data_IF_765152616039
#
_entry.id   IF_765152616039
#
_cell.length_a   1.000
_cell.length_b   1.000
_cell.length_c   1.000
_cell.angle_alpha   90.00
_cell.angle_beta   90.00
_cell.angle_gamma   90.00
#
_symmetry.space_group_name_H-M   'P 1'
#
loop_
_entity.id
_entity.type
_entity.pdbx_description
1 polymer ?
#
# COMPACT_ATOMS: atom_id res chain seq x y z
N UNK A 1 -4.42 3.16 -8.97
CA UNK A 1 -4.22 3.63 -10.14
C UNK A 1 -5.41 4.09 -11.51
N UNK A 2 -6.51 5.27 -11.04
CA UNK A 2 -7.41 5.31 -11.90
C UNK A 2 -7.17 6.48 -12.97
N UNK A 3 -7.55 5.98 -14.54
CA UNK A 3 -6.81 6.98 -15.88
C UNK A 3 -8.75 7.28 -15.67
N UNK A 4 -8.44 9.01 -16.10
CA UNK A 4 -9.75 9.42 -16.14
C UNK A 4 -9.84 9.34 -17.89
N UNK A 5 -11.02 8.74 -18.31
CA UNK A 5 -11.77 8.46 -19.59
C UNK A 5 -12.29 10.17 -19.53
N UNK A 6 -12.02 10.89 -20.15
CA UNK A 6 -12.73 12.34 -20.47
C UNK A 6 -13.55 11.99 -22.05
N UNK A 7 -14.77 12.12 -21.75
CA UNK A 7 -15.60 11.42 -23.16
C UNK A 7 -15.16 12.58 -23.84
N UNK A 8 -15.41 12.66 -25.04
CA UNK A 8 -15.63 13.07 -26.26
C UNK A 8 -16.47 13.05 -27.23
N UNK A 9 -17.61 13.87 -26.68
CA UNK A 9 -19.31 13.88 -27.89
C UNK A 9 -18.86 14.06 -29.23
N UNK A 10 -19.55 13.19 -29.91
CA UNK A 10 -19.71 12.84 -31.47
C UNK A 10 -20.28 14.13 -31.76
N UNK A 11 -19.61 15.09 -32.67
CA UNK A 11 -20.32 15.69 -33.77
C UNK A 11 -20.44 15.33 -34.86
N UNK A 12 -21.95 15.03 -35.43
CA UNK A 12 -21.62 14.79 -37.04
C UNK A 12 -21.53 15.81 -37.98
N UNK A 13 -20.66 15.70 -38.61
CA UNK A 13 -20.64 17.12 -39.89
C UNK A 13 -20.69 15.99 -41.25
N UNK A 14 -21.36 15.89 -42.17
CA UNK A 14 -21.33 15.41 -43.54
C UNK A 14 -20.39 16.27 -44.25
N UNK A 15 -19.25 15.98 -44.92
CA UNK A 15 -18.64 17.03 -46.00
C UNK A 15 -17.98 15.96 -46.24
N UNK A 16 -17.52 15.21 -47.96
CA UNK A 16 -16.88 14.97 -48.46
C UNK A 16 -16.10 16.50 -49.00
N UNK A 17 -14.45 16.13 -49.32
CA UNK A 17 -13.94 16.33 -50.64
C UNK A 17 -12.69 15.16 -50.25
N UNK A 18 -12.46 15.05 -51.47
CA UNK A 18 -11.31 14.44 -52.48
C UNK A 18 -10.29 14.27 -51.78
N UNK A 19 -10.15 12.79 -52.15
CA UNK A 19 -8.54 12.37 -52.25
C UNK A 19 -6.90 12.90 -52.37
N UNK A 20 -6.43 13.74 -51.51
CA UNK A 20 -5.26 14.42 -51.27
C UNK A 20 -3.91 13.45 -50.97
N UNK A 21 -3.22 13.37 -51.86
CA UNK A 21 -2.16 12.56 -51.69
C UNK A 21 -1.57 12.57 -49.82
N UNK A 22 -1.52 11.30 -49.65
CA UNK A 22 -1.17 11.39 -48.02
C UNK A 22 0.43 11.20 -48.39
N UNK A 23 0.53 12.80 -47.64
CA UNK A 23 1.87 12.97 -46.77
C UNK A 23 2.46 11.97 -46.16
N UNK A 24 3.26 11.48 -45.91
CA UNK A 24 3.81 10.42 -44.70
C UNK A 24 4.24 11.12 -43.72
N UNK A 25 3.51 12.23 -42.74
CA UNK A 25 3.96 12.51 -41.28
C UNK A 25 5.15 11.49 -40.85
N UNK A 26 6.11 12.05 -40.24
CA UNK A 26 7.28 11.04 -39.50
C UNK A 26 6.54 10.98 -38.24
N UNK A 27 6.22 9.60 -37.91
CA UNK A 27 6.41 9.72 -37.07
C UNK A 27 7.00 10.40 -35.77
N UNK A 28 6.59 10.66 -34.35
CA UNK A 28 7.15 11.02 -33.76
C UNK A 28 8.53 10.30 -33.29
N UNK A 29 9.54 10.71 -33.25
CA UNK A 29 10.47 10.35 -32.82
C UNK A 29 11.05 9.53 -31.92
N UNK A 30 11.33 8.34 -32.18
CA UNK A 30 11.34 7.22 -30.55
C UNK A 30 11.83 8.22 -29.68
N UNK A 31 11.47 8.68 -28.92
CA UNK A 31 12.14 9.43 -27.57
C UNK A 31 12.14 8.97 -26.55
N UNK A 32 13.30 8.74 -25.85
CA UNK A 32 13.03 7.72 -24.36
C UNK A 32 12.10 8.67 -23.36
N UNK A 33 10.85 9.45 -23.68
CA UNK A 33 10.12 9.47 -22.46
C UNK A 33 8.93 8.82 -22.87
N UNK A 34 9.22 8.23 -21.77
CA UNK A 34 7.68 7.28 -21.53
C UNK A 34 6.71 7.32 -20.38
N UNK A 35 6.22 8.57 -21.01
CA UNK A 35 4.91 9.29 -19.83
C UNK A 35 4.28 8.18 -19.04
N UNK A 36 3.80 7.19 -19.96
CA UNK A 36 2.92 6.09 -19.36
C UNK A 36 3.68 5.39 -18.04
N UNK A 37 4.84 4.78 -17.65
CA UNK A 37 5.37 4.49 -16.42
C UNK A 37 6.21 5.82 -15.48
N UNK A 38 5.70 5.31 -14.61
CA UNK A 38 6.61 5.81 -13.01
C UNK A 38 7.60 4.97 -13.18
N UNK A 39 9.16 5.82 -13.24
CA UNK A 39 10.14 5.23 -13.20
C UNK A 39 10.76 5.42 -11.17
N UNK A 40 9.79 6.81 -10.93
CA UNK A 40 10.72 6.93 -9.39
C UNK A 40 9.86 7.89 -8.60
N UNK A 41 9.78 7.83 -7.05
CA UNK A 41 9.12 8.98 -7.12
C UNK A 41 9.75 10.51 -6.74
N UNK A 42 8.77 11.41 -6.16
CA UNK A 42 9.28 12.73 -6.01
C UNK A 42 9.47 12.90 -4.57
N UNK A 43 10.77 12.93 -4.56
CA UNK A 43 11.11 13.29 -3.10
C UNK A 43 11.40 14.80 -3.03
N UNK A 44 10.73 15.20 -1.53
CA UNK A 44 10.94 16.47 -1.24
C UNK A 44 12.15 17.38 -1.73
N UNK A 45 12.32 18.84 -2.53
CA UNK A 45 12.97 19.25 -3.18
C UNK A 45 13.94 19.82 -2.25
N UNK A 46 13.84 20.03 -1.08
CA UNK A 46 14.34 20.75 0.14
C UNK A 46 14.71 20.04 1.17
N UNK A 47 16.06 20.69 1.71
CA UNK A 47 16.34 19.89 3.13
C UNK A 47 15.70 19.77 4.15
N UNK A 48 14.96 19.07 4.95
CA UNK A 48 14.00 18.59 6.05
C UNK A 48 15.18 17.84 6.90
N UNK A 49 15.40 18.28 8.28
CA UNK A 49 16.15 17.61 9.34
C UNK A 49 15.03 16.83 9.57
N UNK A 50 13.85 17.25 9.91
CA UNK A 50 12.51 15.95 10.73
C UNK A 50 12.42 15.18 9.67
N UNK A 51 12.40 14.92 8.73
CA UNK A 51 12.61 13.95 7.76
C UNK A 51 13.72 12.84 7.34
N UNK A 52 15.08 13.77 7.23
CA UNK A 52 16.26 12.90 7.65
C UNK A 52 16.28 12.29 8.69
N UNK A 53 16.25 12.56 10.09
CA UNK A 53 15.88 11.69 10.96
C UNK A 53 15.19 10.45 11.21
N UNK A 54 13.78 10.94 10.84
CA UNK A 54 12.59 9.90 10.74
C UNK A 54 13.00 8.53 9.65
N UNK A 55 13.90 9.20 8.38
CA UNK A 55 14.19 8.08 6.99
C UNK A 55 15.08 7.29 8.16
N UNK A 56 16.29 8.00 8.50
CA UNK A 56 17.63 6.82 9.09
C UNK A 56 16.95 6.34 10.55
N UNK A 57 16.03 6.46 11.07
CA UNK A 57 15.45 5.87 12.07
C UNK A 57 14.48 4.38 11.37
N UNK A 58 13.85 4.82 10.38
CA UNK A 58 13.72 3.25 9.85
C UNK A 58 14.34 2.54 9.14
N UNK A 59 15.54 3.27 8.58
CA UNK A 59 16.30 2.57 7.92
C UNK A 59 17.34 1.47 9.03
N UNK A 60 17.28 2.34 10.34
CA UNK A 60 18.28 1.77 11.07
C UNK A 60 17.29 0.75 11.55
N UNK A 61 16.15 0.80 11.53
CA UNK A 61 15.35 -0.51 12.13
C UNK A 61 15.38 -1.62 10.88
N UNK A 62 15.67 -1.53 10.04
CA UNK A 62 15.51 -2.28 8.89
C UNK A 62 16.80 -2.92 8.68
N UNK A 63 18.42 -2.44 9.55
CA UNK A 63 19.05 -3.30 9.31
C UNK A 63 19.20 -4.22 10.38
N UNK A 64 18.04 -4.01 11.28
CA UNK A 64 18.66 -5.11 13.02
C UNK A 64 18.44 -6.43 11.92
N UNK A 65 19.21 -7.38 12.69
CA UNK A 65 18.34 -8.77 12.50
C UNK A 65 17.47 -9.04 12.99
N UNK A 66 17.00 -10.06 12.18
CA UNK A 66 15.25 -11.02 13.07
C UNK A 66 16.00 -11.48 14.33
N UNK A 67 14.39 -10.97 15.06
CA UNK A 67 14.72 -11.35 16.81
C UNK A 67 13.24 -11.26 17.35
N UNK A 68 12.59 -12.93 17.28
CA UNK A 68 11.50 -13.00 17.69
C UNK A 68 10.78 -12.44 18.86
N UNK A 69 11.91 -11.65 20.21
CA UNK A 69 11.32 -11.60 21.05
C UNK A 69 11.31 -9.93 20.40
N UNK A 70 12.06 -9.44 19.63
CA UNK A 70 11.59 -8.27 19.12
C UNK A 70 11.37 -7.94 17.38
N UNK A 71 10.25 -8.43 17.11
CA UNK A 71 9.48 -8.07 15.78
C UNK A 71 9.88 -7.39 15.14
N UNK A 72 9.83 -6.87 14.13
CA UNK A 72 10.02 -5.76 13.49
C UNK A 72 8.46 -5.92 12.31
N UNK A 73 7.58 -5.29 12.67
CA UNK A 73 6.04 -5.47 11.82
C UNK A 73 5.79 -4.08 11.44
N UNK A 74 5.86 -3.99 9.95
CA UNK A 74 5.37 -2.61 9.09
C UNK A 74 3.74 -2.40 8.73
N UNK A 75 3.07 -1.57 9.32
CA UNK A 75 1.78 -1.48 9.34
C UNK A 75 1.28 -0.20 7.68
N UNK A 76 0.42 -0.48 7.47
CA UNK A 76 -0.59 0.41 6.21
C UNK A 76 -1.85 0.25 6.18
N UNK A 77 -2.56 1.01 5.62
CA UNK A 77 -3.58 1.21 5.25
C UNK A 77 -4.37 1.44 3.67
N UNK A 78 -5.42 0.57 2.95
CA UNK A 78 -5.85 1.47 1.73
C UNK A 78 -7.19 1.22 1.79
N UNK A 79 -7.78 2.48 1.56
CA UNK A 79 -9.09 2.43 1.03
C UNK A 79 -9.89 1.84 -0.13
N UNK A 80 -10.69 0.55 -0.18
CA UNK A 80 -11.44 0.02 -1.14
C UNK A 80 -12.73 0.13 -1.32
N UNK A 81 -12.75 0.24 -2.75
CA UNK A 81 -14.69 0.31 -3.05
C UNK A 81 -14.82 -1.29 -3.33
N UNK A 82 -15.59 -1.68 -3.15
CA UNK A 82 -16.71 -2.33 -3.22
C UNK A 82 -17.65 -2.74 -4.53
N UNK A 83 -17.21 -3.44 -5.32
CA UNK A 83 -18.33 -3.12 -6.67
C UNK A 83 -18.56 -4.54 -7.05
N UNK A 84 -20.38 -4.92 -6.95
CA UNK A 84 -20.54 -5.46 -7.23
C UNK A 84 -21.30 -5.73 -8.90
N UNK A 85 -21.47 -7.50 -9.36
CA UNK A 85 -21.68 -7.74 -10.53
C UNK A 85 -23.32 -6.85 -10.72
N UNK A 86 -23.56 -6.50 -11.62
CA UNK A 86 -25.17 -5.83 -12.42
C UNK A 86 -25.77 -7.28 -13.06
N UNK A 87 -25.02 -7.71 -13.89
CA UNK A 87 -25.03 -9.32 -14.72
C UNK A 87 -23.93 -10.55 -14.13
N UNK A 88 -24.57 -11.02 -14.33
CA UNK A 88 -23.33 -12.33 -14.41
C UNK A 88 -22.42 -12.59 -15.19
N UNK A 89 -21.25 -12.70 -15.04
CA UNK A 89 -20.22 -12.69 -15.99
C UNK A 89 -20.09 -13.91 -16.73
N UNK A 90 -20.00 -13.67 -18.34
CA UNK A 90 -19.98 -15.14 -18.97
C UNK A 90 -18.50 -16.10 -18.98
N UNK A 91 -18.05 -16.87 -18.55
CA UNK A 91 -17.02 -17.30 -18.18
C UNK A 91 -16.33 -17.21 -19.62
N UNK A 92 -15.02 -17.84 -19.89
CA UNK A 92 -13.91 -18.21 -20.98
C UNK A 92 -14.41 -19.53 -21.55
N UNK A 93 -14.73 -19.55 -22.93
CA UNK A 93 -14.86 -20.62 -24.13
C UNK A 93 -13.87 -20.75 -24.64
N UNK A 94 -13.56 -21.96 -25.25
CA UNK A 94 -12.30 -21.86 -26.43
C UNK A 94 -12.93 -21.03 -27.68
N UNK A 95 -11.97 -20.01 -27.96
CA UNK A 95 -12.45 -18.95 -29.26
C UNK A 95 -13.19 -17.48 -28.53
N UNK A 96 -13.52 -17.73 -27.21
CA UNK A 96 -14.07 -16.44 -26.36
C UNK A 96 -13.25 -16.27 -24.90
N UNK A 97 -13.38 -14.83 -25.14
CA UNK A 97 -12.31 -14.19 -23.78
C UNK A 97 -13.66 -14.10 -22.58
N UNK A 98 -13.35 -14.76 -21.35
CA UNK A 98 -14.27 -14.12 -20.28
C UNK A 98 -14.46 -12.66 -21.07
N UNK A 99 -16.30 -12.70 -20.49
CA UNK A 99 -16.89 -11.06 -20.57
C UNK A 99 -17.68 -10.40 -19.36
N UNK A 100 -17.29 -9.18 -18.67
CA UNK A 100 -17.99 -8.94 -18.04
C UNK A 100 -18.68 -8.17 -18.41
N UNK A 101 -19.72 -7.36 -17.44
CA UNK A 101 -20.73 -6.15 -17.75
C UNK A 101 -19.97 -4.79 -17.60
N UNK A 102 -20.12 -4.21 -18.58
CA UNK A 102 -19.20 -2.77 -17.92
C UNK A 102 -20.17 -1.41 -16.75
N UNK A 103 -21.15 -2.38 -16.64
CA UNK A 103 -21.97 -1.63 -15.43
C UNK A 103 -21.38 -2.35 -14.18
N UNK A 104 -21.14 -1.40 -13.33
CA UNK A 104 -21.35 -2.17 -11.92
C UNK A 104 -22.50 -1.39 -10.67
N UNK A 105 -22.48 -2.07 -9.49
CA UNK A 105 -23.05 -1.70 -8.07
C UNK A 105 -21.91 -1.10 -7.04
N UNK A 106 -21.79 -0.50 -6.44
CA UNK A 106 -21.51 0.09 -5.23
C UNK A 106 -21.64 -0.49 -4.51
N UNK A 107 -21.04 -1.21 -4.01
CA UNK A 107 -21.93 -2.10 -2.49
C UNK A 107 -21.02 -1.61 -1.50
N UNK A 108 -20.56 -0.01 -0.96
CA UNK A 108 -19.74 0.46 -0.24
C UNK A 108 -18.25 0.26 -0.25
N UNK A 109 -17.88 1.12 0.73
CA UNK A 109 -16.19 1.55 0.87
C UNK A 109 -15.52 0.62 1.93
N UNK A 110 -14.74 0.13 2.24
CA UNK A 110 -14.20 -0.02 3.25
C UNK A 110 -12.54 0.17 3.37
N UNK A 111 -11.65 -0.09 4.59
CA UNK A 111 -10.28 -0.07 4.78
C UNK A 111 -10.05 -1.45 4.57
N UNK A 112 -8.12 -1.76 3.83
CA UNK A 112 -7.57 -2.66 4.37
C UNK A 112 -6.42 -2.89 4.69
N UNK A 113 -6.84 -3.25 5.92
CA UNK A 113 -4.89 -3.14 6.72
C UNK A 113 -4.33 -3.84 6.69
N UNK A 114 -2.75 -3.80 6.21
CA UNK A 114 -1.98 -4.69 6.21
C UNK A 114 -0.98 -4.65 6.98
N UNK A 115 -0.70 -6.02 7.51
CA UNK A 115 0.25 -6.03 8.41
C UNK A 115 1.51 -6.77 7.92
N UNK A 116 2.67 -6.68 8.07
CA UNK A 116 3.85 -7.69 7.35
C UNK A 116 5.10 -7.98 8.11
N UNK A 117 5.62 -8.76 8.37
CA UNK A 117 6.78 -8.66 9.27
C UNK A 117 7.58 -9.54 7.81
N UNK A 118 8.71 -8.37 7.66
CA UNK A 118 9.05 -8.63 6.49
C UNK A 118 10.18 -9.85 6.30
N UNK A 119 10.83 -10.10 7.64
CA UNK A 119 12.02 -10.94 7.41
C UNK A 119 11.79 -12.08 7.90
N UNK A 120 10.30 -12.71 8.15
CA UNK A 120 9.35 -13.54 8.69
C UNK A 120 8.90 -14.40 7.36
N UNK A 121 8.12 -13.32 6.75
CA UNK A 121 8.11 -13.15 5.36
C UNK A 121 6.27 -13.54 6.08
N UNK A 122 5.76 -13.46 7.31
CA UNK A 122 4.37 -13.47 7.53
C UNK A 122 3.90 -12.18 7.17
N UNK A 123 2.34 -11.99 7.01
CA UNK A 123 1.44 -11.16 6.67
C UNK A 123 -0.26 -11.47 7.41
N UNK A 124 -0.72 -10.55 7.65
CA UNK A 124 -1.58 -10.12 8.11
C UNK A 124 -2.54 -9.02 7.84
N UNK A 125 -3.38 -9.56 6.52
CA UNK A 125 -4.49 -8.69 5.70
C UNK A 125 -5.99 -8.53 6.52
N UNK A 126 -7.00 -7.45 6.76
CA UNK A 126 -8.00 -7.60 7.45
C UNK A 126 -8.90 -6.42 6.74
N UNK A 127 -9.86 -6.16 6.38
CA UNK A 127 -10.74 -5.51 5.99
C UNK A 127 -11.91 -4.93 7.07
N UNK A 128 -11.89 -3.35 7.35
CA UNK A 128 -12.93 -2.63 8.19
C UNK A 128 -13.71 -2.40 7.43
N UNK A 129 -14.73 -1.62 8.32
CA UNK A 129 -15.64 -0.66 7.41
C UNK A 129 -15.15 0.25 7.67
N UNK A 130 -14.47 0.72 8.32
CA UNK A 130 -13.57 2.77 8.94
C UNK A 130 -12.53 2.23 9.13
N UNK A 131 -11.95 3.51 9.54
CA UNK A 131 -10.10 3.51 9.66
C UNK A 131 -9.85 4.05 10.80
N UNK A 132 -10.63 4.12 12.07
CA UNK A 132 -10.95 4.98 13.21
C UNK A 132 -9.88 4.74 13.94
N UNK A 133 -9.51 5.52 15.48
CA UNK A 133 -9.07 4.88 16.33
C UNK A 133 -8.41 3.61 16.97
N UNK A 134 -10.25 3.98 17.32
CA UNK A 134 -10.71 2.49 17.78
C UNK A 134 -10.76 1.15 17.37
N UNK A 135 -10.73 0.97 15.80
CA UNK A 135 -10.15 0.13 14.52
C UNK A 135 -8.78 0.30 14.70
N UNK A 136 -7.96 0.67 14.62
CA UNK A 136 -6.54 0.62 14.41
C UNK A 136 -5.98 0.33 15.73
N UNK A 137 -6.75 0.37 16.97
CA UNK A 137 -6.12 -0.23 18.67
C UNK A 137 -6.39 -1.33 18.47
N UNK A 138 -7.70 -1.99 17.89
CA UNK A 138 -8.45 -3.39 17.92
C UNK A 138 -7.46 -3.68 17.38
N UNK A 139 -6.87 -3.55 16.09
CA UNK A 139 -6.01 -4.51 15.25
C UNK A 139 -4.79 -4.71 15.91
N UNK A 140 -4.16 -3.79 16.79
CA UNK A 140 -2.86 -3.22 17.65
C UNK A 140 -3.29 -4.61 18.50
N UNK A 141 -3.89 -4.52 19.49
CA UNK A 141 -4.75 -5.50 20.54
C UNK A 141 -4.43 -6.74 19.45
N UNK A 142 -4.73 -6.94 18.80
CA UNK A 142 -4.41 -8.61 18.08
C UNK A 142 -3.35 -8.87 17.63
N UNK A 143 -2.56 -7.88 17.35
CA UNK A 143 -1.34 -8.20 17.27
C UNK A 143 -0.09 -8.51 17.98
N UNK A 144 -0.91 -7.72 19.35
CA UNK A 144 -0.09 -8.12 20.47
C UNK A 144 -0.29 -9.64 21.60
N UNK A 145 -1.69 -9.65 20.98
CA UNK A 145 -2.61 -10.72 22.05
C UNK A 145 -2.60 -12.42 21.16
N UNK A 146 -2.64 -11.91 20.10
CA UNK A 146 -2.77 -12.80 19.04
C UNK A 146 -1.69 -13.45 17.73
N UNK A 147 -1.43 -12.99 17.20
CA UNK A 147 0.02 -12.94 16.04
C UNK A 147 1.06 -12.57 17.28
N UNK A 148 1.36 -12.20 18.03
CA UNK A 148 2.91 -12.21 18.75
C UNK A 148 2.78 -12.14 20.30
N UNK A 149 2.03 -13.08 20.96
CA UNK A 149 1.82 -13.37 22.11
C UNK A 149 2.66 -13.47 23.19
N UNK A 150 4.00 -13.97 22.48
CA UNK A 150 5.41 -14.47 23.37
C UNK A 150 6.38 -13.31 22.91
N UNK A 151 6.04 -12.51 21.94
CA UNK A 151 7.13 -10.96 21.46
C UNK A 151 7.32 -9.92 22.98
N UNK A 152 8.56 -9.76 23.23
CA UNK A 152 8.70 -8.52 24.73
C UNK A 152 7.88 -7.33 24.31
N UNK A 153 8.63 -6.96 23.06
CA UNK A 153 8.52 -5.89 21.77
C UNK A 153 7.83 -5.67 20.71
N UNK A 154 7.02 -5.45 20.15
CA UNK A 154 6.72 -5.04 18.80
C UNK A 154 7.31 -4.06 18.24
N UNK A 155 8.19 -4.25 17.30
CA UNK A 155 8.92 -2.79 16.51
C UNK A 155 8.00 -2.40 15.69
N UNK A 156 7.10 -1.29 15.33
CA UNK A 156 5.95 -0.99 14.61
C UNK A 156 6.54 -0.27 13.67
N UNK A 157 6.65 -0.57 12.63
CA UNK A 157 7.09 0.89 11.37
C UNK A 157 5.42 0.62 10.73
N UNK A 158 5.12 2.52 10.60
CA UNK A 158 3.75 2.80 9.93
C UNK A 158 4.44 4.17 9.82
N UNK A 159 3.15 4.90 8.69
CA UNK A 159 3.05 6.06 8.55
C UNK A 159 2.50 6.96 9.83
N UNK A 160 2.50 8.34 10.02
CA UNK A 160 2.53 9.74 10.66
C UNK A 160 0.63 10.02 10.74
N UNK A 161 -0.32 8.72 10.41
CA UNK A 161 -1.52 9.55 10.76
C UNK A 161 -1.83 9.38 12.02
N UNK A 162 -2.64 10.56 12.38
CA UNK A 162 -3.69 11.44 13.29
C UNK A 162 -4.74 10.03 14.34
N UNK A 163 -4.71 9.03 13.48
CA UNK A 163 -5.50 7.44 13.98
C UNK A 163 -4.21 6.95 14.58
N UNK A 164 -2.96 6.93 14.00
CA UNK A 164 -2.44 5.76 14.94
C UNK A 164 -1.27 6.13 15.83
N UNK A 165 -1.15 5.75 16.73
CA UNK A 165 -0.59 6.17 18.22
C UNK A 165 -1.25 5.60 19.30
N UNK A 166 -0.37 5.64 20.53
CA UNK A 166 -0.65 5.48 21.41
C UNK A 166 -1.37 6.24 22.28
N UNK A 167 -1.79 7.08 22.21
CA UNK A 167 -3.30 7.80 22.64
C UNK A 167 -4.58 6.98 22.35
N UNK A 168 -4.20 6.40 20.75
CA UNK A 168 -5.65 5.58 20.35
C UNK A 168 -6.01 4.34 20.89
N UNK A 169 -4.75 3.46 22.12
CA UNK A 169 -4.81 2.67 22.93
C UNK A 169 -6.00 3.32 23.64
N UNK A 170 -5.94 4.64 24.70
CA UNK A 170 -6.25 4.97 25.34
C UNK A 170 -7.93 5.39 25.15
N UNK A 171 -7.96 5.61 24.15
CA UNK A 171 -9.43 6.37 23.47
C UNK A 171 -10.50 5.07 23.29
N UNK A 172 -9.35 3.37 23.26
CA UNK A 172 -10.25 2.10 23.14
C UNK A 172 -10.34 1.26 24.19
N UNK A 173 -9.56 1.54 25.27
CA UNK A 173 -9.20 0.62 26.33
C UNK A 173 -9.32 1.08 27.70
N UNK A 174 -9.65 0.40 28.63
CA UNK A 174 -9.52 0.74 29.66
C UNK A 174 -8.08 1.07 30.06
N UNK A 175 -7.57 2.29 31.25
CA UNK A 175 -6.46 2.64 30.93
C UNK A 175 -5.36 1.54 31.40
N UNK A 176 -5.50 0.54 31.92
CA UNK A 176 -4.51 -0.48 32.65
C UNK A 176 -4.57 -1.64 31.53
N UNK A 177 -5.41 -1.66 31.11
CA UNK A 177 -5.35 -2.30 29.14
C UNK A 177 -4.38 -1.74 28.09
N UNK A 178 -5.04 -0.52 28.05
CA UNK A 178 -3.80 0.53 27.11
C UNK A 178 -2.96 0.71 27.82
N UNK A 179 -2.06 0.86 29.27
CA UNK A 179 -0.98 1.18 29.18
C UNK A 179 -0.30 -0.31 29.01
N UNK A 180 -0.78 -1.53 29.25
CA UNK A 180 0.10 -2.81 29.29
C UNK A 180 0.48 -2.96 27.23
N UNK A 181 -0.62 -2.73 26.46
CA UNK A 181 -0.34 -2.65 25.08
C UNK A 181 0.37 -1.58 25.32
N UNK A 182 0.50 -1.14 25.35
CA UNK A 182 1.89 0.38 25.00
C UNK A 182 2.67 0.04 25.35
N UNK A 183 3.13 -0.66 26.43
CA UNK A 183 4.36 -1.07 27.29
C UNK A 183 5.04 -2.38 26.05
N UNK A 184 4.33 -2.78 25.33
CA UNK A 184 4.90 -3.49 24.27
C UNK A 184 5.34 -3.22 22.68
N UNK A 185 4.85 -1.76 22.54
CA UNK A 185 5.02 -1.57 21.02
C UNK A 185 6.37 -0.30 21.51
N UNK A 186 7.05 -0.35 20.10
CA UNK A 186 8.11 0.54 19.74
C UNK A 186 7.92 0.83 18.64
N UNK A 187 7.49 2.18 18.30
CA UNK A 187 6.82 2.47 16.99
C UNK A 187 7.87 3.61 16.49
N UNK A 188 7.88 3.79 15.34
CA UNK A 188 8.57 4.21 14.52
C UNK A 188 7.87 4.96 13.01
N UNK A 189 7.78 5.92 13.20
CA UNK A 189 6.94 6.65 11.77
C UNK A 189 8.01 7.44 10.77
N UNK A 190 7.47 6.93 9.30
CA UNK A 190 7.83 6.95 7.93
C UNK A 190 7.87 9.20 8.43
N UNK A 191 8.83 9.46 7.68
CA UNK A 191 8.99 10.98 7.31
C UNK A 191 7.03 11.53 6.27
N UNK A 192 7.03 12.58 6.55
CA UNK A 192 5.93 12.91 5.36
C UNK A 192 6.75 12.85 4.27
N UNK A 193 5.83 12.26 3.13
CA UNK A 193 6.36 12.12 1.73
C UNK A 193 7.34 11.26 1.59
N UNK A 194 7.59 10.37 3.09
CA UNK A 194 8.26 9.41 2.78
C UNK A 194 7.89 7.73 2.34
N UNK A 195 6.55 7.63 2.21
CA UNK A 195 5.91 6.28 2.30
C UNK A 195 6.61 4.72 1.78
N UNK A 196 7.71 5.70 0.47
CA UNK A 196 8.09 4.78 -0.11
C UNK A 196 8.82 3.98 0.49
N UNK A 197 9.43 4.10 1.69
CA UNK A 197 9.49 3.54 3.07
C UNK A 197 9.68 2.55 3.85
N UNK A 198 7.67 2.70 4.10
CA UNK A 198 6.51 1.48 4.36
C UNK A 198 7.06 0.53 3.54
N UNK A 199 7.40 -0.84 4.00
CA UNK A 199 7.40 -1.97 3.42
C UNK A 199 5.98 -2.50 3.14
N UNK A 200 5.01 -2.12 3.92
CA UNK A 200 3.63 -2.40 4.35
C UNK A 200 2.88 -1.88 2.66
N UNK A 201 3.61 -0.33 2.31
CA UNK A 201 3.02 -0.10 0.61
C UNK A 201 3.56 -1.12 -0.33
N UNK A 202 4.53 -1.95 -0.11
CA UNK A 202 4.97 -3.26 -1.16
C UNK A 202 4.09 -4.46 -1.51
N UNK A 203 3.73 -4.54 0.08
CA UNK A 203 2.97 -5.54 0.39
C UNK A 203 1.07 -4.83 -0.14
N UNK A 204 0.64 -3.35 -0.12
CA UNK A 204 -0.10 -2.98 -0.66
C UNK A 204 -0.51 -3.09 -2.48
N UNK A 205 0.88 -2.90 -2.79
CA UNK A 205 0.67 -2.99 -3.93
C UNK A 205 0.85 -4.02 -4.70
N UNK A 206 1.00 -5.19 -4.20
CA UNK A 206 1.60 -6.56 -4.43
C UNK A 206 -0.21 -7.14 -4.03
N UNK A 207 -0.88 -7.02 -2.82
CA UNK A 207 -2.15 -7.30 -2.97
C UNK A 207 -3.10 -6.74 -4.26
N UNK A 208 -2.78 -5.78 -4.07
CA UNK A 208 -3.55 -4.52 -5.21
C UNK A 208 -3.52 -5.39 -7.04
N UNK A 209 -2.67 -5.64 -7.11
CA UNK A 209 -2.40 -6.59 -8.31
C UNK A 209 -2.36 -7.92 -8.43
N UNK A 210 -2.88 -8.58 -7.24
CA UNK A 210 -2.31 -10.18 -7.19
C UNK A 210 -4.73 -10.56 -6.95
N UNK A 211 -4.98 -9.93 -6.25
CA UNK A 211 -5.67 -10.17 -5.11
C UNK A 211 -7.12 -9.14 -5.87
N UNK A 212 -7.27 -7.61 -5.93
CA UNK A 212 -7.54 -6.79 -5.75
C UNK A 212 -8.03 -5.71 -7.16
N UNK A 213 -7.43 -6.40 -8.39
CA UNK A 213 -7.45 -5.91 -9.62
C UNK A 213 -8.79 -6.25 -10.44
N UNK A 214 -10.01 -6.77 -9.48
CA UNK A 214 -10.83 -7.62 -9.89
C UNK A 214 -12.14 -7.21 -9.39
N UNK A 215 -13.69 -7.36 -9.63
CA UNK A 215 -14.64 -6.84 -9.09
C UNK A 215 -14.47 -8.29 -8.07
N UNK A 216 -14.74 -8.25 -6.86
CA UNK A 216 -14.55 -9.20 -5.79
C UNK A 216 -16.42 -9.20 -5.05
N UNK A 217 -17.09 -10.34 -5.10
CA UNK A 217 -18.22 -10.44 -4.39
C UNK A 217 -18.28 -10.98 -2.71
N UNK A 218 -16.63 -11.66 -2.57
CA UNK A 218 -16.77 -11.71 -1.11
C UNK A 218 -15.18 -11.06 -0.80
N UNK A 219 -14.88 -10.39 -0.04
CA UNK A 219 -13.67 -9.99 0.03
C UNK A 219 -13.15 -10.17 1.30
N UNK A 220 -13.38 -10.66 2.20
CA UNK A 220 -12.88 -11.25 3.78
C UNK A 220 -12.23 -13.10 2.96
N UNK A 221 -12.92 -13.40 2.32
CA UNK A 221 -12.78 -15.12 1.57
C UNK A 221 -11.28 -14.47 0.96
N UNK A 222 -11.56 -13.79 -0.03
CA UNK A 222 -10.36 -13.69 -1.34
C UNK A 222 -8.90 -12.72 -0.30
N UNK A 223 -9.11 -12.29 0.48
CA UNK A 223 -8.00 -11.74 1.38
C UNK A 223 -7.25 -12.93 2.52
N UNK A 224 -8.18 -13.06 2.90
CA UNK A 224 -7.62 -14.92 3.56
C UNK A 224 -6.88 -15.61 2.75
N UNK A 225 -7.64 -15.92 1.54
CA UNK A 225 -6.79 -16.70 0.50
C UNK A 225 -5.21 -16.15 0.40
N UNK A 226 -5.44 -15.38 -0.15
CA UNK A 226 -4.05 -14.01 -0.63
C UNK A 226 -2.97 -14.66 1.07
N UNK A 227 -3.83 -13.88 1.90
CA UNK A 227 -3.04 -14.44 2.87
C UNK A 227 -2.32 -15.81 3.47
N UNK A 228 -2.96 -16.40 3.12
CA UNK A 228 -2.56 -17.86 3.43
C UNK A 228 -1.81 -18.45 2.50
N UNK A 229 -1.92 -18.04 1.20
CA UNK A 229 -0.70 -18.15 0.22
C UNK A 229 0.60 -17.94 0.69
N UNK A 230 0.34 -16.52 0.79
CA UNK A 230 1.65 -15.50 0.40
C UNK A 230 2.64 -15.99 2.54
N UNK A 231 2.12 -16.28 3.00
CA UNK A 231 2.36 -17.07 4.56
C UNK A 231 2.89 -18.16 4.27
N UNK A 232 2.24 -19.00 3.40
CA UNK A 232 2.54 -20.60 3.01
C UNK A 232 3.71 -20.68 2.39
N UNK A 233 4.42 -19.59 1.26
CA UNK A 233 5.18 -19.38 0.72
C UNK A 233 6.65 -18.55 1.74
N UNK A 234 5.82 -18.05 2.56
CA UNK A 234 6.91 -17.03 3.71
C UNK A 234 8.29 -15.79 2.64
N UNK A 235 7.49 -15.71 1.97
CA UNK A 235 8.37 -14.85 1.01
C UNK A 235 8.85 -13.57 1.47
N UNK A 236 10.19 -13.51 2.40
CA UNK A 236 10.71 -12.74 2.74
C UNK A 236 11.39 -11.46 1.93
N UNK A 237 10.98 -10.10 2.33
CA UNK A 237 11.39 -8.80 2.20
C UNK A 237 12.28 -8.93 2.72
N UNK A 238 13.83 -8.76 1.76
CA UNK A 238 15.26 -7.95 2.67
C UNK A 238 15.27 -6.40 2.27
N UNK A 239 15.33 -5.11 2.95
CA UNK A 239 15.63 -4.07 2.47
C UNK A 239 16.61 -4.01 2.07
N UNK A 240 17.76 -2.86 0.69
CA UNK A 240 18.68 -2.90 0.82
C UNK A 240 18.80 -1.74 1.06
N UNK A 241 18.47 -0.42 0.94
CA UNK A 241 18.67 1.02 1.20
C UNK A 241 19.63 1.37 2.23
N UNK A 242 20.47 1.54 2.41
CA UNK A 242 20.69 1.53 4.30
C UNK A 242 20.74 3.04 4.05
N UNK A 243 21.04 3.43 5.48
CA UNK A 243 21.65 5.20 6.01
C UNK A 243 22.58 5.61 5.23
N UNK A 244 23.80 4.78 4.71
CA UNK A 244 24.75 5.21 4.43
C UNK A 244 24.41 5.37 2.92
N UNK A 245 23.59 4.61 1.93
CA UNK A 245 23.12 4.69 0.97
C UNK A 245 22.03 6.40 0.70
N UNK A 246 21.55 6.53 1.61
CA UNK A 246 20.67 7.53 2.08
C UNK A 246 21.61 8.55 2.27
N UNK A 247 22.70 8.80 2.98
CA UNK A 247 23.50 9.74 3.14
C UNK A 247 24.36 10.51 1.40
N UNK A 248 24.44 9.45 1.31
CA UNK A 248 24.80 9.32 -0.67
C UNK A 248 24.00 10.32 -1.39
N UNK A 249 23.21 9.01 -1.56
CA UNK A 249 21.89 9.63 -2.59
C UNK A 249 20.94 10.41 -2.48
N UNK A 250 20.58 11.05 -1.49
CA UNK A 250 19.83 11.97 -0.84
C UNK A 250 20.40 12.97 -0.31
N UNK A 251 21.83 13.00 -0.28
CA UNK A 251 22.45 14.33 0.07
C UNK A 251 22.30 15.79 0.53
N UNK A 252 21.38 15.89 -0.97
CA UNK A 252 20.59 17.33 -1.01
C UNK A 252 19.50 17.40 0.33
N UNK A 253 18.72 16.51 0.85
CA UNK A 253 17.53 16.82 1.71
C UNK A 253 18.50 16.91 3.20
N UNK A 254 19.82 16.83 3.20
CA UNK A 254 20.40 16.43 4.55
C UNK A 254 20.73 18.18 4.53
N UNK A 255 20.23 19.08 5.85
CA UNK A 255 21.07 20.69 5.97
C UNK A 255 22.71 20.56 5.75
N UNK A 256 23.10 21.32 5.20
CA UNK A 256 24.15 22.01 5.10
C UNK A 256 24.67 22.84 6.49
N UNK A 257 25.68 21.93 7.06
CA UNK A 257 26.20 22.86 8.41
C UNK A 257 26.85 24.26 7.66
#
# INVERSE_FOLDING_TARGET
MVAAVAGKACRTHRGHPELGSLHHRPGPKKTELRPHLRKCWNIPPRANAEFDARMEDVLAVYARPHDPARPVVCMDEKPFQLLGQVRDPLPARPGRNACEDSEYVRCGTCSIFVWAEPLQGWRRVHALTQRTKIDWAGQVKQLLTVDYPKAQTVVLVMDNLNTHGIASLYEAFEPGEAFALAQRLEIHHTPKHGSWLNIAEIELSALSRQCLDRRISDLDTELAAWQHTINTEQRQIRWQFTTDDARVKLRHLYPKS
#
